data_IF_802038959540
#
_entry.id   IF_802038959540
#
_cell.length_a   1.000
_cell.length_b   1.000
_cell.length_c   1.000
_cell.angle_alpha   90.00
_cell.angle_beta   90.00
_cell.angle_gamma   90.00
#
_symmetry.space_group_name_H-M   'P 1'
#
loop_
_entity.id
_entity.type
_entity.pdbx_description
1 polymer ?
#
# COMPACT_ATOMS: atom_id res chain seq x y z
N UNK A 1 -15.47 -16.60 -2.09
CA UNK A 1 -16.04 -15.13 -2.30
C UNK A 1 -15.22 -14.10 -1.60
N UNK A 2 -14.32 -13.32 -1.72
CA UNK A 2 -14.30 -11.94 -2.46
C UNK A 2 -12.99 -12.06 -3.01
N UNK A 3 -12.59 -12.00 -4.01
CA UNK A 3 -11.43 -11.29 -4.55
C UNK A 3 -10.89 -9.64 -4.04
N UNK A 4 -10.27 -9.31 -3.35
CA UNK A 4 -9.99 -7.66 -3.48
C UNK A 4 -9.01 -7.69 -4.45
N UNK A 5 -9.34 -6.19 -4.98
CA UNK A 5 -8.63 -5.73 -6.21
C UNK A 5 -7.49 -4.89 -5.26
N UNK A 6 -6.56 -5.66 -6.12
CA UNK A 6 -4.98 -5.04 -6.06
C UNK A 6 -4.65 -3.89 -6.79
N UNK A 7 -3.68 -2.74 -5.88
CA UNK A 7 -3.22 -1.85 -6.75
C UNK A 7 -1.73 -1.62 -6.37
N UNK A 8 -0.46 -1.83 -7.54
CA UNK A 8 0.67 -1.28 -7.22
C UNK A 8 0.62 -0.09 -7.90
N UNK A 9 1.06 0.55 -6.82
CA UNK A 9 1.24 2.39 -7.20
C UNK A 9 2.57 2.56 -7.32
N UNK A 10 2.58 3.09 -8.53
CA UNK A 10 4.02 3.50 -9.17
C UNK A 10 4.48 5.45 -8.26
N UNK A 11 5.33 4.76 -7.88
CA UNK A 11 6.04 6.10 -6.95
C UNK A 11 6.53 6.95 -8.44
N UNK A 12 5.62 8.10 -8.36
CA UNK A 12 6.32 9.11 -9.47
C UNK A 12 6.33 10.23 -8.50
N UNK A 13 6.71 11.56 -8.86
CA UNK A 13 7.46 12.49 -7.98
C UNK A 13 6.09 12.73 -7.51
N UNK A 14 4.76 13.05 -7.74
CA UNK A 14 3.62 13.52 -7.27
C UNK A 14 2.33 13.11 -7.08
N UNK A 15 2.60 11.79 -7.13
CA UNK A 15 0.78 10.91 -6.94
C UNK A 15 -0.01 10.64 -5.98
N UNK A 16 -0.74 11.01 -5.45
CA UNK A 16 -1.24 10.89 -4.49
C UNK A 16 -2.07 9.57 -4.36
N UNK A 17 -1.79 8.65 -3.50
CA UNK A 17 -2.28 7.31 -2.91
C UNK A 17 -3.13 7.27 -2.36
N UNK A 18 -4.36 6.44 -2.33
CA UNK A 18 -5.43 6.29 -1.35
C UNK A 18 -5.89 4.84 -1.24
N UNK A 19 -5.11 4.15 0.14
CA UNK A 19 -5.75 2.85 0.06
C UNK A 19 -6.48 2.85 0.74
N UNK A 20 -8.02 2.07 0.68
CA UNK A 20 -9.06 1.47 1.40
C UNK A 20 -8.80 1.12 2.79
N UNK A 21 -9.78 1.13 3.59
CA UNK A 21 -9.79 0.00 4.77
C UNK A 21 -9.35 -1.36 4.42
N UNK A 22 -8.61 -2.20 5.32
CA UNK A 22 -8.24 -3.23 4.95
C UNK A 22 -7.58 -4.34 3.21
N UNK A 23 -6.97 -2.89 2.61
CA UNK A 23 -6.44 -3.38 1.82
C UNK A 23 -4.86 -3.25 2.00
N UNK A 24 -4.87 -4.60 1.65
CA UNK A 24 -2.81 -5.00 1.81
C UNK A 24 -2.22 -3.95 0.56
N UNK A 25 -1.21 -2.88 1.06
CA UNK A 25 -0.55 -2.11 0.12
C UNK A 25 0.92 -2.32 0.56
N UNK A 26 1.69 -2.02 -0.76
CA UNK A 26 3.31 -2.04 -0.96
C UNK A 26 3.74 -0.63 -1.27
N UNK A 27 4.81 -0.46 -0.88
CA UNK A 27 5.51 1.22 -1.29
C UNK A 27 7.15 -0.14 -1.86
N UNK A 28 7.53 0.66 -3.42
CA UNK A 28 8.33 0.69 -3.53
C UNK A 28 9.27 1.85 -4.70
N UNK A 29 10.30 2.09 -4.00
CA UNK A 29 11.34 3.02 -4.79
C UNK A 29 11.73 2.61 -6.03
N UNK A 30 11.04 3.03 -7.45
CA UNK A 30 11.85 2.27 -8.51
C UNK A 30 13.48 3.24 -8.81
N UNK A 31 13.67 4.40 -8.47
CA UNK A 31 14.94 4.88 -8.72
C UNK A 31 16.21 4.18 -7.96
N UNK A 32 17.18 3.76 -8.64
CA UNK A 32 18.23 3.54 -8.07
C UNK A 32 19.20 4.39 -7.88
N UNK A 33 18.66 5.79 -7.75
CA UNK A 33 19.30 6.96 -7.11
C UNK A 33 18.70 8.01 -6.33
N UNK A 34 17.85 8.42 -6.55
CA UNK A 34 16.46 9.37 -5.72
C UNK A 34 16.15 8.68 -4.54
N UNK A 35 16.01 9.60 -3.50
CA UNK A 35 15.38 8.87 -2.28
C UNK A 35 14.06 9.16 -2.64
N UNK A 36 13.21 8.48 -2.41
CA UNK A 36 11.81 8.23 -2.04
C UNK A 36 11.16 9.03 -1.03
N UNK A 37 10.38 9.94 -0.68
CA UNK A 37 10.39 10.64 0.00
C UNK A 37 8.44 10.46 0.56
N UNK A 38 7.75 9.51 0.90
CA UNK A 38 6.26 9.40 1.45
C UNK A 38 6.05 10.33 2.35
N UNK A 39 4.92 11.09 2.51
CA UNK A 39 4.20 11.77 3.47
C UNK A 39 2.34 10.68 3.21
N UNK A 40 1.94 10.58 4.47
CA UNK A 40 0.80 9.34 4.64
C UNK A 40 0.28 10.28 6.28
N UNK A 41 -0.99 10.52 5.90
CA UNK A 41 -2.21 11.11 7.19
C UNK A 41 -3.17 9.95 6.60
N UNK A 42 -3.27 9.31 8.25
CA UNK A 42 -4.40 8.04 8.56
C UNK A 42 -5.36 8.46 9.36
N UNK A 43 -6.31 7.83 10.13
CA UNK A 43 -7.15 7.76 10.75
C UNK A 43 -6.48 7.29 12.36
N UNK A 44 -5.63 6.84 12.29
CA UNK A 44 -4.42 5.28 13.02
C UNK A 44 -5.33 6.17 14.64
N UNK A 45 -5.54 7.69 15.10
CA UNK A 45 -5.80 7.82 16.24
C UNK A 45 -6.81 7.90 16.73
N UNK A 46 -7.77 7.95 15.79
CA UNK A 46 -9.75 7.61 16.61
C UNK A 46 -9.62 5.79 16.43
N UNK A 47 -9.13 5.11 15.21
CA UNK A 47 -8.88 3.79 15.36
C UNK A 47 -8.49 3.34 16.57
N UNK A 48 -7.38 3.65 17.04
CA UNK A 48 -6.84 3.38 18.67
C UNK A 48 -7.48 3.68 19.27
N UNK A 49 -8.09 4.83 19.82
CA UNK A 49 -9.26 5.04 20.45
C UNK A 49 -10.15 4.44 20.39
N UNK A 50 -10.73 4.04 19.81
CA UNK A 50 -12.03 3.06 19.24
C UNK A 50 -11.99 1.75 20.17
N UNK A 51 -10.76 0.92 20.16
CA UNK A 51 -9.71 -0.36 19.84
C UNK A 51 -9.95 -0.83 18.79
N UNK A 52 -10.01 -0.25 17.94
CA UNK A 52 -10.71 -0.92 16.34
C UNK A 52 -9.38 -0.96 15.13
N UNK A 53 -8.14 -0.45 15.79
CA UNK A 53 -7.46 -0.79 15.16
C UNK A 53 -6.73 -1.95 14.90
N UNK A 54 -6.56 -2.36 13.60
CA UNK A 54 -5.77 -3.73 13.78
C UNK A 54 -4.74 -3.49 12.62
N UNK A 55 -3.47 -4.78 12.34
CA UNK A 55 -2.55 -4.86 11.74
C UNK A 55 -2.20 -6.16 11.29
N UNK A 56 -1.86 -6.27 9.94
CA UNK A 56 -1.65 -7.98 9.54
C UNK A 56 -0.55 -7.51 8.91
N UNK A 57 0.84 -8.79 8.97
CA UNK A 57 1.60 -9.00 7.71
C UNK A 57 1.34 -9.40 6.82
N UNK A 58 1.66 -9.24 5.50
CA UNK A 58 1.50 -10.54 4.66
C UNK A 58 2.55 -11.93 4.77
N UNK A 59 1.72 -12.66 5.26
CA UNK A 59 3.12 -14.21 5.31
C UNK A 59 3.02 -15.07 3.84
N UNK A 60 2.53 -14.16 2.80
CA UNK A 60 2.15 -14.78 1.54
C UNK A 60 3.67 -14.25 0.29
N UNK A 61 4.35 -15.20 -0.16
CA UNK A 61 5.62 -14.57 -0.62
C UNK A 61 6.47 -13.44 -0.53
N UNK A 62 7.21 -13.98 0.98
CA UNK A 62 8.15 -13.27 1.77
C UNK A 62 7.61 -11.13 1.98
N UNK A 63 6.70 -11.58 1.99
CA UNK A 63 6.46 -10.09 2.34
C UNK A 63 5.43 -9.37 1.19
N UNK A 64 5.51 -10.05 -0.44
CA UNK A 64 5.01 -9.14 -1.26
C UNK A 64 3.86 -9.16 -1.83
N UNK A 65 3.22 -8.83 -1.90
CA UNK A 65 1.99 -9.04 -3.27
C UNK A 65 2.33 -9.84 -4.50
N UNK A 66 1.65 -10.68 -4.88
CA UNK A 66 1.82 -11.41 -6.53
C UNK A 66 1.17 -10.23 -7.19
N UNK A 67 2.05 -9.79 -8.26
CA UNK A 67 1.37 -9.09 -9.28
C UNK A 67 0.91 -9.85 -10.26
N UNK A 68 -0.62 -9.53 -10.60
CA UNK A 68 -1.39 -10.16 -11.78
C UNK A 68 -1.60 -9.74 -12.95
N UNK A 69 -0.96 -8.50 -13.26
CA UNK A 69 -0.71 -7.77 -14.37
C UNK A 69 -0.15 -6.41 -14.58
N UNK A 70 0.18 -5.79 -15.45
CA UNK A 70 1.30 -4.71 -15.50
C UNK A 70 0.48 -4.14 -16.80
N UNK A 71 -0.20 -3.01 -16.35
CA UNK A 71 -0.46 -2.02 -17.66
C UNK A 71 0.87 -1.18 -17.63
N UNK A 72 0.97 -0.36 -19.16
CA UNK A 72 1.90 0.36 -19.80
C UNK A 72 0.79 1.37 -20.51
N UNK A 73 0.82 2.55 -20.20
CA UNK A 73 0.33 3.87 -21.20
C UNK A 73 0.99 3.75 -22.56
#
# INVERSE_FOLDING_TARGET
MRRLQRERVREDARRHNRSPSWALHEHANLSARDAAILFSIQDRPVLEALGLYREEGSADNDGHQAVTSTFTA
#
